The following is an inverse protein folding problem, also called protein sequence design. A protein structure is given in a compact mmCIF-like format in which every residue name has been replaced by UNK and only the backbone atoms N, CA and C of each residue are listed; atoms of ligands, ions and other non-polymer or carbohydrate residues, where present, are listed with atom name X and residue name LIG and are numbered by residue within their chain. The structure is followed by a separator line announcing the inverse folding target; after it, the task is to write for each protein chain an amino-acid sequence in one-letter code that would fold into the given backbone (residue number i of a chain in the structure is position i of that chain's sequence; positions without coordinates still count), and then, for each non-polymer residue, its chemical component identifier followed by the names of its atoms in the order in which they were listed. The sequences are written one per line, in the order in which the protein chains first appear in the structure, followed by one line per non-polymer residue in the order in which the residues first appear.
data_IF_966238544864
#
_entry.id   IF_966238544864
#
_cell.length_a   1.000
_cell.length_b   1.000
_cell.length_c   1.000
_cell.angle_alpha   90.00
_cell.angle_beta   90.00
_cell.angle_gamma   90.00
#
_symmetry.space_group_name_H-M   'P 1'
#
loop_
_entity.id
_entity.type
_entity.pdbx_description
1 polymer ?
#
# COMPACT_ATOMS: atom_id res chain seq x y z
N UNK A 1 48.80 26.92 6.98
CA UNK A 1 48.82 26.04 6.32
C UNK A 1 48.10 24.92 6.78
N UNK A 2 47.79 24.16 8.22
CA UNK A 2 47.08 22.84 8.74
C UNK A 2 45.54 23.01 8.83
N UNK A 3 44.96 24.13 8.97
CA UNK A 3 43.44 24.53 8.70
C UNK A 3 42.69 24.55 7.72
N UNK A 4 43.90 24.70 6.35
CA UNK A 4 42.87 25.08 4.89
C UNK A 4 43.20 23.52 4.60
N UNK A 5 43.71 22.48 4.86
CA UNK A 5 43.82 20.92 4.37
C UNK A 5 42.77 20.42 5.22
N UNK A 6 42.69 20.32 6.32
CA UNK A 6 41.35 19.88 7.17
C UNK A 6 40.19 20.42 6.88
N UNK A 7 40.15 21.30 6.26
CA UNK A 7 38.53 21.89 5.48
C UNK A 7 38.02 21.24 4.12
N UNK A 8 39.32 20.88 3.66
CA UNK A 8 39.16 19.96 1.92
C UNK A 8 39.17 18.63 2.25
N UNK A 9 39.47 18.25 3.72
CA UNK A 9 39.41 16.92 3.79
C UNK A 9 37.89 16.68 3.77
N UNK A 10 37.44 17.23 4.99
CA UNK A 10 36.18 17.56 5.34
C UNK A 10 34.87 17.90 4.44
N UNK A 11 35.13 18.48 3.69
CA UNK A 11 34.24 18.44 1.69
C UNK A 11 34.43 17.63 1.08
N UNK A 12 35.08 16.99 1.11
CA UNK A 12 35.88 15.77 0.20
C UNK A 12 34.69 14.37 1.27
N UNK A 13 34.36 14.46 2.61
CA UNK A 13 33.32 13.06 2.88
C UNK A 13 31.62 14.17 2.92
N UNK A 14 31.40 13.68 1.57
CA UNK A 14 29.87 13.34 1.46
C UNK A 14 29.35 12.61 2.80
N UNK A 15 28.88 13.84 4.11
CA UNK A 15 27.89 13.15 4.97
C UNK A 15 27.00 12.55 4.48
N UNK A 16 27.15 11.26 4.24
CA UNK A 16 26.05 9.98 4.01
C UNK A 16 25.61 10.13 5.64
N UNK A 17 23.98 10.05 5.97
CA UNK A 17 23.38 9.30 6.86
C UNK A 17 23.10 7.63 6.67
N UNK A 18 22.99 7.40 8.05
CA UNK A 18 23.05 5.51 7.77
C UNK A 18 22.00 4.75 7.08
N UNK A 19 20.86 5.67 6.55
CA UNK A 19 19.77 5.35 6.16
C UNK A 19 20.03 5.49 4.87
N UNK A 20 21.00 6.00 4.13
CA UNK A 20 21.71 6.04 2.88
C UNK A 20 23.01 4.63 2.76
N UNK A 21 23.46 4.47 3.51
CA UNK A 21 24.41 3.68 3.58
C UNK A 21 23.61 2.23 3.49
N UNK A 22 22.46 2.49 4.43
CA UNK A 22 21.79 0.95 4.85
C UNK A 22 20.98 0.54 3.23
N UNK A 23 20.74 1.69 2.44
CA UNK A 23 19.80 1.78 1.48
C UNK A 23 21.06 1.16 0.33
N UNK A 24 22.20 1.86 -0.31
CA UNK A 24 22.91 1.58 -1.01
C UNK A 24 23.35 0.55 -0.98
N UNK A 25 23.64 -0.38 0.47
CA UNK A 25 23.99 -1.78 0.90
C UNK A 25 22.95 -2.68 0.31
N UNK A 26 21.64 -2.66 0.81
CA UNK A 26 20.93 -3.50 0.34
C UNK A 26 20.59 -2.94 -1.30
N UNK A 27 20.59 -1.98 -2.32
CA UNK A 27 20.78 -1.90 -3.42
C UNK A 27 21.50 -2.91 -3.85
N UNK A 28 22.51 -2.59 -3.23
CA UNK A 28 24.20 -3.94 -3.59
C UNK A 28 23.60 -5.30 -3.47
N UNK A 29 23.13 -5.61 -2.51
CA UNK A 29 23.31 -7.01 -2.06
C UNK A 29 21.73 -7.48 -2.67
N UNK A 30 20.82 -6.71 -3.29
CA UNK A 30 19.61 -6.95 -4.36
C UNK A 30 20.55 -7.18 -5.54
N UNK A 31 20.86 -6.46 -6.02
CA UNK A 31 21.63 -6.50 -6.99
C UNK A 31 23.08 -7.38 -7.32
N UNK A 32 23.49 -8.26 -6.24
CA UNK A 32 24.46 -9.53 -6.35
C UNK A 32 23.87 -10.61 -6.05
N UNK A 33 22.17 -10.88 -5.89
CA UNK A 33 21.72 -11.76 -5.99
C UNK A 33 20.73 -12.26 -7.41
N UNK A 34 21.37 -11.39 -8.46
CA UNK A 34 19.98 -11.00 -9.33
C UNK A 34 20.64 -10.90 -10.90
N UNK A 35 21.64 -11.91 -11.47
CA UNK A 35 21.81 -12.03 -12.60
C UNK A 35 20.82 -12.38 -13.70
N UNK A 36 19.61 -12.20 -13.20
CA UNK A 36 18.35 -12.40 -14.31
C UNK A 36 17.28 -11.25 -14.21
N UNK A 37 17.86 -9.84 -13.85
CA UNK A 37 17.09 -8.57 -13.16
C UNK A 37 16.02 -7.66 -14.39
N UNK A 38 15.08 -7.94 -14.54
CA UNK A 38 14.45 -6.89 -14.85
C UNK A 38 13.28 -6.93 -14.42
N UNK A 39 12.69 -8.41 -13.56
CA UNK A 39 11.51 -8.67 -13.16
C UNK A 39 11.27 -8.63 -11.48
N UNK A 40 12.75 -8.79 -10.66
CA UNK A 40 12.74 -8.78 -9.22
C UNK A 40 12.31 -7.54 -8.47
N UNK A 41 12.87 -6.68 -9.16
CA UNK A 41 12.71 -5.28 -8.83
C UNK A 41 11.16 -4.55 -8.80
N UNK A 42 10.47 -5.49 -9.77
CA UNK A 42 9.08 -5.01 -9.93
C UNK A 42 8.58 -5.73 -9.43
N UNK A 43 8.31 -6.58 -8.55
CA UNK A 43 7.51 -7.21 -7.95
C UNK A 43 7.36 -6.92 -5.71
N UNK A 44 7.00 -5.54 -6.24
CA UNK A 44 7.21 -4.92 -5.03
C UNK A 44 6.04 -5.38 -3.15
N UNK A 45 5.02 -5.79 -4.04
CA UNK A 45 3.85 -6.59 -2.65
C UNK A 45 3.64 -7.97 -3.12
N UNK A 46 3.69 -8.74 -4.61
CA UNK A 46 3.77 -9.98 -4.72
C UNK A 46 2.88 -10.11 -5.37
N UNK A 47 1.87 -9.21 -5.69
CA UNK A 47 0.12 -9.71 -6.16
C UNK A 47 0.50 -8.71 -7.39
N UNK A 48 0.55 -9.66 -8.33
CA UNK A 48 0.77 -9.41 -10.05
C UNK A 48 -0.10 -8.25 -10.08
N UNK A 49 -1.23 -7.92 -10.13
CA UNK A 49 -2.44 -6.67 -10.85
C UNK A 49 -1.91 -5.54 -9.50
N UNK A 50 -1.64 -6.06 -8.47
CA UNK A 50 -1.33 -4.35 -7.58
C UNK A 50 0.40 -3.99 -8.36
N UNK A 51 1.14 -4.70 -8.29
CA UNK A 51 2.40 -4.47 -8.87
C UNK A 51 3.11 -3.78 -9.99
N UNK A 52 2.23 -4.09 -11.28
CA UNK A 52 1.81 -3.86 -12.32
C UNK A 52 0.90 -1.93 -12.51
N UNK A 53 0.41 -2.07 -11.54
CA UNK A 53 -0.31 -0.78 -11.35
C UNK A 53 0.75 -0.08 -10.77
N UNK A 54 1.19 -0.31 -9.44
CA UNK A 54 2.53 0.54 -8.86
C UNK A 54 3.48 0.70 -9.60
N UNK A 55 4.18 0.21 -10.55
CA UNK A 55 5.37 0.36 -11.62
C UNK A 55 4.32 1.37 -12.58
N UNK A 56 3.87 1.57 -13.03
CA UNK A 56 2.62 2.64 -13.96
C UNK A 56 3.04 4.37 -13.10
N UNK A 57 2.54 4.63 -11.58
CA UNK A 57 2.74 5.50 -10.75
C UNK A 57 3.93 5.83 -10.38
N UNK A 58 5.35 4.67 -10.16
CA UNK A 58 6.87 5.07 -10.07
C UNK A 58 7.75 5.16 -11.10
N UNK A 59 7.54 4.66 -12.26
CA UNK A 59 8.11 4.56 -13.71
C UNK A 59 7.83 6.40 -14.33
N UNK A 60 9.11 7.10 -14.56
CA UNK A 60 9.28 8.44 -15.36
C UNK A 60 8.22 7.92 -16.28
N UNK A 61 8.07 8.73 -17.66
CA UNK A 61 7.22 8.25 -18.67
C UNK A 61 9.35 8.52 -19.70
N UNK A 62 9.51 7.46 -20.22
CA UNK A 62 10.37 7.13 -21.24
C UNK A 62 10.21 8.20 -22.21
N UNK A 63 11.21 9.18 -22.35
CA UNK A 63 11.18 10.14 -23.24
C UNK A 63 11.69 9.35 -24.37
N UNK A 64 10.83 9.22 -25.22
CA UNK A 64 10.84 8.14 -26.78
C UNK A 64 11.58 9.55 -27.21
N UNK A 65 12.72 8.87 -28.39
CA UNK A 65 13.13 9.82 -29.35
C UNK A 65 12.22 10.56 -30.15
N UNK A 66 11.95 11.52 -30.19
CA UNK A 66 11.56 12.17 -31.62
C UNK A 66 11.78 12.04 -32.20
N UNK A 67 12.21 11.37 -33.20
CA UNK A 67 12.29 11.37 -34.88
C UNK A 67 11.69 12.08 -35.08
N UNK A 68 12.52 13.53 -35.53
CA UNK A 68 11.87 14.64 -36.61
C UNK A 68 10.91 14.10 -38.11
N UNK A 69 10.08 14.31 -37.77
CA UNK A 69 9.16 13.89 -39.02
C UNK A 69 9.16 15.52 -39.69
N UNK A 70 10.70 16.39 -39.87
CA UNK A 70 10.02 17.84 -40.74
C UNK A 70 9.58 17.68 -41.91
N UNK A 71 8.01 18.08 -41.89
CA UNK A 71 7.41 18.21 -43.13
C UNK A 71 7.49 19.64 -43.87
N UNK A 72 7.80 19.42 -45.22
CA UNK A 72 8.27 20.47 -45.70
C UNK A 72 7.39 21.95 -45.98
N UNK A 73 7.38 23.04 -45.85
CA UNK A 73 7.23 23.56 -46.98
C UNK A 73 8.43 25.32 -46.56
N UNK A 74 8.69 25.00 -48.28
CA UNK A 74 9.62 26.08 -48.81
C UNK A 74 8.59 27.45 -49.15
N UNK A 75 9.76 28.41 -49.20
CA UNK A 75 9.48 29.56 -49.66
C UNK A 75 10.39 30.52 -49.51
N UNK A 76 11.58 30.84 -49.62
CA UNK A 76 12.29 31.32 -50.86
C UNK A 76 12.52 33.16 -50.80
N UNK A 77 14.13 32.78 -50.26
CA UNK A 77 15.02 33.92 -50.66
C UNK A 77 15.39 35.75 -50.10
N UNK A 78 16.37 35.64 -50.24
CA UNK A 78 17.89 35.48 -50.07
C UNK A 78 18.62 36.51 -49.47
N UNK A 79 19.98 35.80 -48.66
CA UNK A 79 21.47 36.47 -48.79
C UNK A 79 22.10 37.60 -47.97
N UNK A 80 22.96 36.88 -47.28
CA UNK A 80 24.02 38.08 -46.72
C UNK A 80 24.76 37.47 -45.93
N UNK A 81 26.19 37.10 -46.33
CA UNK A 81 27.55 36.31 -45.75
C UNK A 81 27.63 36.79 -44.50
N UNK A 82 29.32 35.84 -43.70
CA UNK A 82 30.13 35.96 -43.76
C UNK A 82 30.57 34.32 -42.92
N UNK A 83 31.98 34.11 -43.45
CA UNK A 83 32.78 33.61 -43.06
C UNK A 83 33.44 33.67 -41.41
N UNK A 84 33.95 32.08 -41.02
CA UNK A 84 35.00 30.79 -41.14
C UNK A 84 35.35 30.44 -40.10
N UNK A 85 35.31 28.90 -39.60
CA UNK A 85 36.75 28.20 -39.06
C UNK A 85 36.74 28.63 -37.97
N UNK A 86 36.87 28.11 -37.00
CA UNK A 86 38.03 26.84 -36.19
C UNK A 86 37.32 25.67 -34.87
N UNK A 87 37.79 25.23 -35.60
CA UNK A 87 37.13 23.56 -34.56
C UNK A 87 38.77 23.11 -34.09
N UNK A 88 39.14 23.21 -32.25
CA UNK A 88 39.92 22.20 -32.21
C UNK A 88 39.80 21.21 -31.58
N UNK A 89 40.69 19.96 -31.08
CA UNK A 89 40.06 18.70 -31.62
C UNK A 89 39.33 17.95 -30.19
N UNK A 90 38.68 16.91 -30.23
CA UNK A 90 37.96 15.89 -29.28
C UNK A 90 38.68 15.21 -28.33
N UNK A 91 38.46 15.86 -26.81
CA UNK A 91 38.25 14.80 -25.69
C UNK A 91 37.55 13.83 -25.29
N UNK A 92 37.60 12.42 -25.21
CA UNK A 92 36.85 11.56 -24.88
C UNK A 92 36.29 12.00 -23.27
N UNK A 93 34.80 12.53 -23.30
CA UNK A 93 34.26 12.88 -22.75
C UNK A 93 33.40 11.45 -22.48
N UNK A 94 34.10 10.82 -20.75
CA UNK A 94 34.05 9.64 -20.68
C UNK A 94 31.71 9.44 -20.61
N UNK A 95 31.51 8.98 -20.65
CA UNK A 95 29.95 8.62 -20.37
C UNK A 95 29.74 8.38 -19.28
N UNK A 96 29.02 9.48 -18.48
CA UNK A 96 28.25 9.87 -17.34
C UNK A 96 26.89 8.63 -17.42
N UNK A 97 26.80 7.75 -17.29
CA UNK A 97 25.61 7.16 -16.70
C UNK A 97 24.61 8.21 -16.49
N UNK A 98 23.44 7.90 -17.42
CA UNK A 98 22.27 8.49 -16.14
C UNK A 98 21.95 8.11 -14.88
N UNK A 99 22.35 9.15 -14.13
CA UNK A 99 21.87 8.47 -12.88
C UNK A 99 20.28 8.42 -12.69
N UNK A 100 19.79 6.75 -12.55
CA UNK A 100 18.04 7.12 -12.36
C UNK A 100 18.13 7.51 -10.92
N UNK A 101 17.66 8.46 -10.76
CA UNK A 101 17.05 8.66 -9.28
C UNK A 101 16.34 7.65 -8.62
N UNK A 102 17.00 6.80 -7.55
CA UNK A 102 15.97 5.82 -7.15
C UNK A 102 14.44 5.96 -6.39
N UNK A 103 13.56 5.55 -6.87
CA UNK A 103 12.36 5.60 -7.10
C UNK A 103 11.82 5.21 -5.42
N UNK A 104 10.81 6.12 -4.90
CA UNK A 104 11.02 5.82 -3.69
C UNK A 104 9.90 4.75 -3.45
N UNK A 105 10.16 3.46 -2.24
CA UNK A 105 8.93 2.63 -2.04
C UNK A 105 7.08 3.41 -2.31
N UNK A 106 6.45 2.53 -2.72
CA UNK A 106 5.19 2.93 -3.02
C UNK A 106 4.59 2.91 -2.02
N UNK A 107 3.12 3.91 -2.09
CA UNK A 107 2.31 3.72 -0.58
C UNK A 107 1.02 3.45 -1.57
N UNK A 108 0.38 2.36 -1.08
CA UNK A 108 -0.78 2.01 -1.72
C UNK A 108 -2.14 1.91 -0.79
N UNK A 109 -2.86 2.42 -1.50
CA UNK A 109 -4.64 3.09 -0.98
C UNK A 109 -5.44 1.96 -1.20
N UNK A 110 -6.01 1.32 -0.14
CA UNK A 110 -6.97 0.09 -0.28
C UNK A 110 -8.17 0.82 0.26
N UNK A 111 -9.18 1.86 -1.05
CA UNK A 111 -10.37 1.88 -0.45
C UNK A 111 -11.35 0.73 -0.42
N UNK A 112 -12.15 0.78 0.73
CA UNK A 112 -13.58 -0.20 0.54
C UNK A 112 -14.52 0.47 0.83
N UNK A 113 -16.19 0.49 0.45
CA UNK A 113 -17.27 0.93 0.42
C UNK A 113 -17.87 0.64 1.71
N UNK A 114 -17.57 -0.31 2.42
CA UNK A 114 -18.16 -1.05 3.52
C UNK A 114 -17.02 -2.26 3.96
N UNK A 115 -17.75 -2.71 4.99
CA UNK A 115 -17.13 -3.78 5.97
C UNK A 115 -17.60 -4.64 4.97
N UNK A 116 -16.68 -6.48 5.38
CA UNK A 116 -16.50 -7.50 4.23
C UNK A 116 -16.57 -7.22 3.07
N UNK A 117 -15.76 -6.01 2.67
CA UNK A 117 -15.51 -6.07 0.84
C UNK A 117 -14.25 -6.72 0.09
N UNK A 118 -13.37 -7.76 1.17
CA UNK A 118 -11.99 -8.05 1.32
C UNK A 118 -10.87 -6.92 1.46
N UNK A 119 -10.94 -6.27 1.61
CA UNK A 119 -9.46 -5.06 1.68
C UNK A 119 -8.58 -6.20 2.95
N UNK A 120 -9.22 -6.18 3.97
CA UNK A 120 -8.19 -6.65 5.32
C UNK A 120 -8.12 -8.10 4.77
N UNK A 121 -8.97 -9.15 3.86
CA UNK A 121 -8.04 -10.29 3.32
C UNK A 121 -7.50 -10.32 2.10
N UNK A 122 -7.48 -9.06 1.36
CA UNK A 122 -6.31 -8.25 0.57
C UNK A 122 -4.58 -8.28 1.65
N UNK A 123 -4.88 -7.40 2.58
CA UNK A 123 -4.03 -7.30 2.99
C UNK A 123 -3.01 -8.35 3.94
N UNK A 124 -4.49 -9.29 4.52
CA UNK A 124 -3.72 -10.87 4.47
C UNK A 124 -2.81 -11.69 3.77
N UNK A 125 -3.26 -11.59 2.57
CA UNK A 125 -3.02 -12.17 0.92
C UNK A 125 -1.21 -11.48 1.06
N UNK A 126 -1.18 -10.12 1.23
CA UNK A 126 -0.24 -9.46 0.85
C UNK A 126 0.82 -10.05 2.27
N UNK A 127 0.62 -10.10 2.90
CA UNK A 127 1.02 -10.37 4.57
C UNK A 127 1.93 -11.76 4.03
N UNK A 128 0.83 -12.96 4.00
CA UNK A 128 1.32 -14.11 3.40
C UNK A 128 2.40 -14.29 2.53
N UNK A 129 2.24 -13.40 1.60
CA UNK A 129 3.29 -13.72 0.55
C UNK A 129 4.98 -12.73 0.79
N UNK A 130 4.81 -12.07 1.72
CA UNK A 130 5.98 -11.02 2.44
C UNK A 130 6.42 -11.98 3.40
N UNK A 131 5.58 -12.84 4.01
CA UNK A 131 6.43 -13.57 5.13
C UNK A 131 6.95 -15.12 4.87
N UNK A 132 6.55 -15.82 3.87
CA UNK A 132 6.61 -17.15 3.54
C UNK A 132 7.88 -17.12 2.65
N UNK A 133 8.67 -18.57 3.11
CA UNK A 133 9.40 -18.59 2.09
C UNK A 133 10.04 -18.53 0.62
N UNK A 134 10.32 -17.97 -0.32
CA UNK A 134 10.44 -18.23 -1.62
C UNK A 134 10.11 -19.40 -2.22
N UNK A 135 10.73 -20.50 -1.56
CA UNK A 135 10.07 -22.25 -1.89
C UNK A 135 9.83 -22.83 -0.76
N UNK A 136 8.95 -23.66 -0.67
CA UNK A 136 9.27 -25.11 0.63
C UNK A 136 9.04 -26.23 -0.23
N UNK A 137 9.89 -27.65 0.25
CA UNK A 137 9.89 -28.41 -0.43
C UNK A 137 9.36 -28.82 -2.02
N UNK A 138 10.30 -28.43 -2.44
CA UNK A 138 10.30 -28.24 -3.72
C UNK A 138 8.88 -27.73 -4.35
N UNK A 139 8.23 -26.30 -4.01
CA UNK A 139 6.98 -25.95 -4.35
C UNK A 139 7.87 -24.29 -4.13
N UNK A 140 7.75 -23.73 -5.44
CA UNK A 140 7.67 -22.43 -5.85
C UNK A 140 6.61 -21.16 -4.78
N UNK A 141 6.83 -20.62 -3.95
CA UNK A 141 6.17 -20.19 -3.11
C UNK A 141 6.08 -18.35 -3.51
N UNK A 142 7.08 -17.98 -4.06
CA UNK A 142 7.24 -16.80 -4.42
C UNK A 142 7.33 -15.73 -3.23
N UNK A 143 7.22 -16.40 -2.08
CA UNK A 143 7.64 -15.90 -0.60
C UNK A 143 8.83 -14.99 -0.80
N UNK A 144 8.72 -13.80 0.38
CA UNK A 144 9.69 -12.48 0.43
C UNK A 144 10.83 -12.85 1.59
N UNK A 145 10.43 -14.12 2.47
CA UNK A 145 11.08 -14.26 3.70
C UNK A 145 11.22 -13.21 4.26
N UNK A 146 10.42 -12.28 4.37
CA UNK A 146 10.62 -10.81 5.06
C UNK A 146 9.82 -10.55 6.32
N UNK A 147 9.39 -9.51 7.17
CA UNK A 147 8.98 -8.92 8.35
C UNK A 147 7.99 -8.29 7.70
N UNK A 148 6.96 -8.39 8.62
CA UNK A 148 5.79 -7.16 8.41
C UNK A 148 5.40 -6.28 9.42
N UNK A 149 5.27 -5.55 9.33
CA UNK A 149 4.30 -4.57 10.35
C UNK A 149 2.64 -3.91 10.39
N UNK A 150 2.16 -5.23 11.35
CA UNK A 150 0.48 -4.69 11.10
C UNK A 150 0.18 -3.92 11.85
N UNK A 151 -0.51 -2.84 11.90
CA UNK A 151 -0.98 -1.31 12.78
C UNK A 151 -2.52 -1.99 12.46
N UNK A 152 -3.51 -2.64 13.36
CA UNK A 152 -4.32 -2.77 13.45
C UNK A 152 -5.36 -2.11 14.34
N UNK A 153 -5.88 -0.88 14.02
CA UNK A 153 -6.60 0.57 14.27
C UNK A 153 -8.29 -0.16 14.56
N UNK A 154 -8.42 -0.90 14.10
CA UNK A 154 -9.93 -1.29 14.48
C UNK A 154 -10.28 -2.81 15.17
N UNK A 155 -9.32 -3.22 15.71
CA UNK A 155 -9.25 -4.50 16.53
C UNK A 155 -9.45 -5.78 16.25
N UNK A 156 -9.62 -6.04 14.68
CA UNK A 156 -9.73 -7.12 13.85
C UNK A 156 -9.13 -8.05 13.08
N UNK A 157 -7.45 -7.98 13.63
CA UNK A 157 -6.32 -8.58 13.19
C UNK A 157 -6.46 -10.13 14.02
N UNK A 158 -6.48 -11.19 13.04
CA UNK A 158 -6.83 -12.71 13.43
C UNK A 158 -6.09 -13.67 12.70
N UNK A 159 -5.01 -14.14 13.47
CA UNK A 159 -4.07 -14.89 13.28
C UNK A 159 -4.51 -16.30 12.15
N UNK A 160 -5.30 -16.19 12.99
CA UNK A 160 -5.82 -17.51 12.66
C UNK A 160 -6.08 -17.68 10.71
N UNK A 161 -6.70 -16.38 10.61
CA UNK A 161 -7.24 -16.42 9.15
C UNK A 161 -6.41 -15.84 8.23
N UNK A 162 -5.02 -15.45 9.15
CA UNK A 162 -3.95 -14.86 8.19
C UNK A 162 -3.00 -16.47 7.91
N UNK A 163 -3.19 -17.25 9.03
CA UNK A 163 -2.38 -18.99 8.63
C UNK A 163 -3.46 -19.52 7.23
N UNK A 164 -4.78 -19.23 7.21
CA UNK A 164 -5.71 -20.25 6.75
C UNK A 164 -4.88 -19.55 5.06
N UNK A 165 -4.84 -18.01 4.90
CA UNK A 165 -4.40 -17.12 3.70
C UNK A 165 -3.23 -18.01 3.39
N UNK A 166 -2.19 -17.90 4.12
CA UNK A 166 -0.58 -18.62 4.37
C UNK A 166 -0.85 -19.87 3.58
N UNK A 167 -1.77 -20.87 4.25
CA UNK A 167 -2.12 -21.70 3.47
C UNK A 167 -2.21 -22.38 2.55
N UNK A 168 -3.38 -21.47 2.25
CA UNK A 168 -4.23 -21.60 0.81
C UNK A 168 -2.85 -20.68 -0.26
N UNK A 169 -1.88 -20.34 -0.19
CA UNK A 169 -0.98 -20.01 -0.90
C UNK A 169 -0.37 -21.34 -1.22
N UNK A 170 -0.17 -21.87 -0.17
CA UNK A 170 0.78 -23.08 -0.62
C UNK A 170 0.24 -23.88 -1.15
N UNK A 171 -1.27 -24.01 -1.01
CA UNK A 171 -1.93 -25.63 -1.72
C UNK A 171 -2.09 -24.82 -3.33
N UNK A 172 -2.16 -23.69 -3.40
CA UNK A 172 -2.87 -23.37 -4.64
C UNK A 172 -1.54 -23.40 -5.77
N UNK A 173 -0.29 -22.80 -4.78
CA UNK A 173 1.05 -23.60 -5.46
C UNK A 173 1.60 -24.88 -5.71
N UNK A 174 1.51 -25.15 -4.95
CA UNK A 174 1.46 -27.00 -4.99
C UNK A 174 1.21 -26.78 -6.07
N UNK A 175 -0.76 -27.14 -6.06
CA UNK A 175 -1.50 -27.51 -7.19
C UNK A 175 -1.31 -27.30 -8.44
N UNK A 176 -0.66 -25.56 -8.79
CA UNK A 176 -0.11 -25.35 -9.97
C UNK A 176 1.01 -25.87 -10.37
N UNK A 177 2.42 -26.46 -9.64
CA UNK A 177 3.06 -26.73 -10.09
C UNK A 177 3.01 -28.14 -10.14
N UNK A 178 2.14 -29.30 -9.68
CA UNK A 178 1.46 -30.52 -9.77
C UNK A 178 2.17 -31.72 -8.84
N UNK A 179 3.08 -30.39 -7.82
CA UNK A 179 3.46 -31.08 -6.93
C UNK A 179 2.56 -31.31 -5.15
N UNK A 180 2.70 -32.61 -5.20
CA UNK A 180 1.90 -32.95 -4.01
C UNK A 180 1.93 -32.70 -2.55
N UNK A 181 1.14 -31.83 -1.99
CA UNK A 181 1.59 -31.64 -0.90
C UNK A 181 2.17 -32.88 0.59
N UNK A 182 2.58 -32.36 1.45
CA UNK A 182 2.92 -33.49 2.43
C UNK A 182 2.18 -33.47 2.72
N UNK A 183 1.03 -34.70 2.93
CA UNK A 183 -0.16 -34.94 3.41
C UNK A 183 -0.41 -35.20 4.57
N UNK A 184 -1.74 -33.89 4.87
CA UNK A 184 -2.17 -34.76 6.39
C UNK A 184 -2.93 -35.85 6.55
N UNK A 185 -2.34 -36.59 6.86
CA UNK A 185 -2.43 -38.06 7.29
C UNK A 185 -3.43 -37.84 8.38
N UNK A 186 -4.53 -38.07 8.65
CA UNK A 186 -5.66 -38.00 9.70
C UNK A 186 -5.48 -39.06 10.58
N UNK A 187 -5.67 -40.03 9.60
CA UNK A 187 -5.90 -41.59 9.62
C UNK A 187 -4.80 -42.14 9.98
N UNK A 188 -4.29 -43.20 11.42
CA UNK A 188 -3.28 -44.07 11.36
C UNK A 188 -1.56 -44.17 10.99
N UNK A 189 -0.49 -44.64 11.34
CA UNK A 189 0.40 -45.03 11.74
C UNK A 189 1.35 -44.04 11.63
N UNK A 190 1.96 -43.22 12.07
CA UNK A 190 2.92 -42.02 12.19
C UNK A 190 4.78 -42.46 11.55
N UNK A 191 4.89 -41.57 10.49
CA UNK A 191 5.92 -41.61 10.47
C UNK A 191 6.33 -40.82 9.00
N UNK A 192 6.72 -39.50 9.85
CA UNK A 192 6.95 -38.18 8.89
C UNK A 192 6.67 -36.75 9.63
N UNK A 193 7.42 -36.05 10.29
CA UNK A 193 6.81 -34.72 11.22
C UNK A 193 6.37 -34.16 9.83
N UNK A 194 5.21 -33.75 10.02
CA UNK A 194 4.42 -32.36 9.70
C UNK A 194 5.61 -30.92 9.35
N UNK A 195 5.92 -31.01 8.44
CA UNK A 195 7.18 -29.88 8.15
C UNK A 195 6.34 -28.48 7.49
N UNK A 196 5.39 -28.61 7.28
CA UNK A 196 4.35 -27.33 6.53
C UNK A 196 3.81 -26.70 7.94
N UNK A 197 2.86 -27.12 8.94
CA UNK A 197 2.63 -26.64 10.22
C UNK A 197 4.09 -25.85 10.80
N UNK A 198 5.42 -26.51 11.10
CA UNK A 198 6.40 -25.48 11.34
C UNK A 198 6.92 -24.08 11.12
N UNK A 199 6.72 -24.84 9.18
CA UNK A 199 7.09 -23.70 8.39
C UNK A 199 5.85 -22.41 8.61
N UNK A 200 4.71 -22.81 8.85
CA UNK A 200 3.79 -21.90 8.90
C UNK A 200 3.79 -20.59 9.78
N UNK A 201 3.93 -21.48 10.86
CA UNK A 201 4.16 -21.20 12.43
C UNK A 201 5.30 -19.92 12.29
N UNK A 202 6.82 -20.31 11.65
CA UNK A 202 7.73 -19.47 11.71
C UNK A 202 6.93 -18.49 11.12
N UNK A 203 6.87 -18.89 9.71
CA UNK A 203 6.60 -17.66 9.06
C UNK A 203 5.94 -16.43 9.88
N UNK A 204 4.72 -16.97 10.39
CA UNK A 204 3.74 -15.89 11.01
C UNK A 204 4.43 -15.64 12.03
N UNK A 205 5.65 -15.71 13.17
CA UNK A 205 6.23 -15.29 14.32
C UNK A 205 7.16 -13.62 13.67
N UNK A 206 6.79 -13.53 12.22
CA UNK A 206 7.64 -12.36 11.58
C UNK A 206 6.65 -11.23 10.87
N UNK A 207 5.04 -11.50 11.70
CA UNK A 207 4.42 -10.37 11.87
C UNK A 207 4.20 -9.33 12.91
N UNK A 208 4.48 -8.30 13.05
CA UNK A 208 4.78 -7.71 13.96
C UNK A 208 3.74 -6.71 14.10
N UNK A 209 2.42 -7.32 15.27
CA UNK A 209 1.18 -6.57 15.33
C UNK A 209 0.99 -5.24 16.64
N UNK A 210 0.60 -3.91 16.08
CA UNK A 210 0.43 -3.17 17.17
C UNK A 210 -1.18 -2.84 16.51
N UNK A 211 -1.86 -2.36 18.10
CA UNK A 211 -3.14 -1.98 18.10
C UNK A 211 -3.03 -0.72 19.00
N UNK A 212 -3.14 0.12 18.38
CA UNK A 212 -3.07 1.76 18.93
C UNK A 212 -4.75 1.37 19.19
N UNK A 213 -5.35 2.40 19.85
CA UNK A 213 -6.75 3.07 20.56
C UNK A 213 -6.73 4.50 19.88
N UNK A 214 -6.13 4.89 19.67
CA UNK A 214 -6.08 6.34 19.24
C UNK A 214 -5.50 7.16 18.52
N UNK A 215 -5.42 8.26 17.64
CA UNK A 215 -4.27 8.88 16.94
C UNK A 215 -3.71 8.73 17.66
N UNK A 216 -3.32 9.71 18.56
CA UNK A 216 -1.20 9.80 19.47
C UNK A 216 -1.40 8.49 19.33
N UNK A 217 -1.66 6.82 20.08
CA UNK A 217 -1.21 6.06 20.54
C UNK A 217 -0.81 5.38 19.00
N UNK A 218 -1.52 5.97 18.14
CA UNK A 218 -1.15 5.34 16.32
C UNK A 218 0.40 5.98 16.03
N UNK A 219 0.62 7.03 16.56
CA UNK A 219 1.70 7.96 15.98
C UNK A 219 2.75 7.95 16.85
N UNK A 220 2.63 7.56 18.46
CA UNK A 220 3.92 6.66 19.08
C UNK A 220 4.40 5.86 18.63
N UNK A 221 3.28 4.35 18.43
CA UNK A 221 3.32 3.07 18.45
C UNK A 221 4.46 2.81 16.58
N UNK A 222 4.09 4.34 15.59
CA UNK A 222 4.49 4.53 14.89
C UNK A 222 6.05 4.68 15.02
N UNK A 223 6.52 6.01 15.73
CA UNK A 223 7.56 6.61 16.29
C UNK A 223 8.09 5.78 16.79
N UNK A 224 7.80 4.80 17.74
CA UNK A 224 8.31 3.45 18.06
C UNK A 224 9.31 2.14 17.52
N UNK A 225 8.33 2.02 15.96
CA UNK A 225 8.87 0.81 15.27
C UNK A 225 10.56 0.85 14.92
N UNK A 226 11.26 1.98 14.44
CA UNK A 226 12.66 2.21 14.30
C UNK A 226 13.54 1.16 15.50
N UNK A 227 13.15 1.61 16.47
CA UNK A 227 13.55 0.80 18.28
C UNK A 227 13.68 -0.52 17.91
N UNK A 228 11.93 -0.58 18.06
CA UNK A 228 11.42 -2.10 18.21
C UNK A 228 12.00 -2.96 16.95
N UNK A 229 12.20 -2.70 15.86
CA UNK A 229 12.98 -3.58 14.83
C UNK A 229 14.18 -3.72 14.81
N UNK A 230 15.19 -2.55 15.45
CA UNK A 230 16.26 -2.86 14.95
C UNK A 230 16.91 -3.21 16.76
N UNK A 231 16.15 -3.62 17.73
CA UNK A 231 16.56 -4.02 18.83
C UNK A 231 15.71 -5.47 18.69
N UNK A 232 16.89 -6.29 18.34
CA UNK A 232 17.33 -7.58 18.10
C UNK A 232 16.76 -8.88 19.09
N UNK A 233 16.57 -8.30 20.51
CA UNK A 233 16.46 -9.62 21.64
C UNK A 233 15.07 -9.87 21.92
N UNK A 234 14.07 -8.45 21.01
CA UNK A 234 13.00 -8.43 21.17
C UNK A 234 12.00 -9.23 20.37
N UNK A 235 11.94 -9.89 19.33
CA UNK A 235 11.67 -10.23 18.32
C UNK A 235 12.79 -10.93 17.23
N UNK A 236 12.14 -12.16 16.68
CA UNK A 236 13.50 -12.92 15.70
C UNK A 236 13.62 -12.54 14.43
N UNK A 237 12.92 -11.54 13.91
CA UNK A 237 13.02 -11.29 12.86
C UNK A 237 14.01 -10.03 12.28
N UNK A 238 14.94 -9.62 13.19
CA UNK A 238 15.85 -8.99 13.02
C UNK A 238 16.84 -9.40 11.40
N UNK A 239 17.26 -10.61 11.27
CA UNK A 239 17.54 -10.93 10.60
C UNK A 239 17.51 -10.33 9.16
N UNK A 240 15.76 -10.24 9.06
CA UNK A 240 14.78 -10.12 8.18
C UNK A 240 14.32 -8.60 7.50
N UNK A 241 15.20 -8.26 5.97
CA UNK A 241 14.24 -6.84 5.84
C UNK A 241 12.49 -6.62 6.09
N UNK A 242 12.69 -5.76 6.36
CA UNK A 242 10.92 -5.00 6.56
C UNK A 242 10.35 -4.74 5.17
N UNK A 243 8.83 -5.93 5.14
CA UNK A 243 8.90 -5.78 3.63
C UNK A 243 7.76 -4.45 3.27
N UNK A 244 6.88 -4.40 4.27
CA UNK A 244 5.52 -3.74 4.26
C UNK A 244 5.29 -3.12 6.05
N UNK A 245 4.88 -2.05 5.90
CA UNK A 245 3.88 -1.65 7.17
C UNK A 245 2.74 -1.35 6.70
N UNK A 246 1.69 -1.93 7.26
CA UNK A 246 0.27 -2.30 6.56
C UNK A 246 -0.48 -1.88 8.15
N UNK A 247 -1.22 -0.93 7.77
CA UNK A 247 -2.43 0.15 8.34
C UNK A 247 -3.72 -0.41 7.85
N UNK A 248 -4.01 -1.09 9.01
CA UNK A 248 -5.93 -1.43 8.64
C UNK A 248 -6.75 -0.77 10.43
N UNK A 249 -7.82 0.44 10.53
CA UNK A 249 -7.67 1.19 8.93
C UNK A 249 -6.89 2.43 9.44
N UNK A 250 -6.96 3.11 8.22
CA UNK A 250 -6.19 4.92 8.38
C UNK A 250 -7.33 5.46 9.02
N UNK A 251 -8.84 5.00 8.79
CA UNK A 251 -10.03 5.76 8.98
C UNK A 251 -10.17 5.68 10.56
N UNK A 252 -10.08 4.70 11.13
CA UNK A 252 -10.82 3.64 12.45
C UNK A 252 -10.56 5.15 13.29
N UNK A 253 -9.82 6.20 13.73
CA UNK A 253 -10.10 7.44 14.75
C UNK A 253 -10.93 8.62 14.21
N UNK A 254 -11.11 8.51 12.58
CA UNK A 254 -11.41 9.74 12.12
C UNK A 254 -12.39 10.55 12.90
N UNK A 255 -13.46 9.39 12.98
CA UNK A 255 -14.59 10.50 13.54
C UNK A 255 -14.85 10.85 15.13
N UNK A 256 -13.76 10.09 15.78
CA UNK A 256 -13.41 10.55 17.19
C UNK A 256 -13.10 11.72 17.68
N UNK A 257 -12.00 11.27 16.31
CA UNK A 257 -10.77 12.78 16.21
C UNK A 257 -11.72 14.17 15.50
N UNK A 258 -12.32 13.71 14.99
CA UNK A 258 -13.14 15.09 14.37
C UNK A 258 -14.25 15.41 15.79
N UNK A 259 -15.32 14.50 16.33
CA UNK A 259 -15.76 14.93 17.69
C UNK A 259 -14.86 15.98 18.56
N UNK A 260 -13.81 15.10 18.74
CA UNK A 260 -12.89 16.15 19.85
C UNK A 260 -13.06 17.16 19.76
N UNK A 261 -12.04 17.23 18.44
CA UNK A 261 -12.44 18.89 17.72
C UNK A 261 -13.39 19.71 17.68
N UNK A 262 -14.57 19.24 17.52
CA UNK A 262 -15.83 19.77 17.72
C UNK A 262 -15.99 20.25 18.58
N UNK A 263 -16.22 19.38 19.61
CA UNK A 263 -15.90 19.50 21.50
C UNK A 263 -15.27 20.33 21.70
N UNK A 264 -14.59 20.41 21.11
CA UNK A 264 -13.27 21.40 22.10
C UNK A 264 -13.64 22.97 21.20
N UNK A 265 -14.47 22.98 20.43
CA UNK A 265 -14.84 24.38 19.79
C UNK A 265 -16.04 24.97 20.56
N UNK A 266 -16.81 23.92 21.40
CA UNK A 266 -18.12 24.88 21.89
C UNK A 266 -17.22 25.61 23.34
N UNK A 267 -17.92 26.73 23.30
CA UNK A 267 -17.68 27.46 24.00
C UNK A 267 -17.77 27.28 26.04
N UNK A 268 -17.19 27.69 26.77
CA UNK A 268 -17.03 27.10 28.14
C UNK A 268 -16.07 25.92 28.36
N UNK A 269 -16.36 24.75 27.17
CA UNK A 269 -15.83 23.43 27.41
C UNK A 269 -14.47 23.31 27.73
N UNK A 270 -13.84 23.73 27.14
CA UNK A 270 -12.06 24.13 27.10
C UNK A 270 -11.90 24.25 28.77
N UNK A 271 -12.27 25.28 29.40
CA UNK A 271 -12.63 26.18 30.71
C UNK A 271 -12.92 25.68 31.67
N UNK A 272 -14.37 24.64 31.59
CA UNK A 272 -14.53 23.28 32.47
C UNK A 272 -13.62 22.32 32.28
N UNK A 273 -12.81 21.82 31.27
CA UNK A 273 -12.14 20.78 31.04
C UNK A 273 -10.75 21.02 31.74
N UNK A 274 -10.43 21.83 32.12
CA UNK A 274 -9.25 22.50 32.85
C UNK A 274 -9.34 22.59 33.79
N UNK A 275 -10.79 23.19 34.38
CA UNK A 275 -11.20 23.66 35.64
C UNK A 275 -10.78 22.21 36.56
N UNK A 276 -11.90 20.74 35.71
CA UNK A 276 -11.64 19.76 36.26
C UNK A 276 -10.24 18.78 36.08
N UNK A 277 -9.10 19.46 35.69
CA UNK A 277 -7.69 18.69 35.70
C UNK A 277 -7.27 19.41 36.55
N UNK A 278 -7.57 20.56 37.13
CA UNK A 278 -7.02 21.36 38.19
C UNK A 278 -7.40 20.94 39.29
N UNK A 279 -8.75 20.35 39.23
CA UNK A 279 -9.03 19.61 40.77
C UNK A 279 -8.89 18.48 40.64
N UNK A 280 -8.20 17.58 39.94
CA UNK A 280 -7.67 16.20 39.83
C UNK A 280 -6.10 15.88 40.23
N UNK A 281 -5.78 17.22 40.22
CA UNK A 281 -3.78 17.14 39.96
C UNK A 281 -3.47 17.94 41.46
N UNK A 282 -3.49 17.48 42.44
CA UNK A 282 -3.44 17.37 43.86
C UNK A 282 -1.58 17.51 43.80
N UNK A 283 -0.74 18.70 43.56
CA UNK A 283 -0.01 19.39 43.56
C UNK A 283 1.61 18.53 43.12
N UNK A 284 1.95 19.17 42.35
CA UNK A 284 3.43 19.40 41.92
C UNK A 284 3.22 19.76 40.20
N UNK A 285 2.98 21.21 39.81
CA UNK A 285 3.55 21.20 38.51
C UNK A 285 3.45 22.71 38.15
N UNK A 286 4.29 23.49 37.89
CA UNK A 286 4.55 24.57 37.55
C UNK A 286 3.67 25.19 36.60
N UNK A 287 3.50 26.19 36.52
CA UNK A 287 2.14 26.65 35.89
C UNK A 287 2.51 27.52 34.41
N UNK A 288 3.57 27.32 33.81
CA UNK A 288 4.20 27.78 32.54
C UNK A 288 4.33 27.36 31.38
N UNK A 289 3.31 26.76 31.42
CA UNK A 289 3.02 26.24 29.79
C UNK A 289 1.62 26.72 29.32
N UNK A 290 1.94 27.58 27.88
CA UNK A 290 0.57 27.52 27.34
C UNK A 290 -0.21 26.38 26.24
N UNK A 291 -1.24 25.27 27.27
CA UNK A 291 -1.14 24.04 26.63
C UNK A 291 -2.50 24.83 25.93
N UNK A 292 -3.58 25.86 26.02
CA UNK A 292 -4.47 26.51 25.26
C UNK A 292 -4.54 26.06 23.76
N UNK A 293 -3.61 26.22 23.12
CA UNK A 293 -3.22 25.85 21.88
C UNK A 293 -3.00 24.57 21.57
N UNK A 294 -1.96 24.31 22.04
CA UNK A 294 -1.42 23.14 21.93
C UNK A 294 -2.48 21.53 21.98
N UNK A 295 -3.11 21.99 22.52
CA UNK A 295 -4.36 20.90 22.50
C UNK A 295 -4.85 20.25 21.16
N UNK A 296 -5.78 21.81 20.59
CA UNK A 296 -6.56 21.70 19.57
C UNK A 296 -5.27 22.03 18.32
N UNK A 297 -4.16 22.52 18.10
CA UNK A 297 -2.90 22.51 16.98
C UNK A 297 -2.79 20.66 17.23
N UNK A 298 -2.59 20.16 18.56
CA UNK A 298 -2.14 18.65 18.62
C UNK A 298 -3.21 18.13 17.77
N UNK A 299 -4.38 17.68 18.18
CA UNK A 299 -5.25 16.93 16.78
C UNK A 299 -5.02 17.05 15.71
N UNK A 300 -4.99 18.81 14.82
CA UNK A 300 -5.22 19.04 13.62
C UNK A 300 -3.94 18.77 13.28
N UNK A 301 -2.64 18.46 14.20
CA UNK A 301 -1.17 18.16 13.50
C UNK A 301 -1.22 16.58 13.45
N UNK A 302 -1.36 16.32 14.28
CA UNK A 302 -1.35 14.61 14.31
C UNK A 302 -1.61 13.55 12.74
N UNK A 303 -2.54 13.89 12.19
CA UNK A 303 -2.50 13.53 10.51
C UNK A 303 -1.22 13.93 9.50
N UNK A 304 -0.50 15.07 9.97
CA UNK A 304 0.93 15.34 9.53
C UNK A 304 1.99 14.61 10.08
N UNK A 305 2.07 14.77 11.42
CA UNK A 305 3.30 13.89 11.80
C UNK A 305 3.16 12.42 11.95
N UNK A 306 1.97 11.88 11.87
CA UNK A 306 1.71 10.93 11.33
C UNK A 306 2.34 9.92 9.97
N UNK A 307 2.24 10.70 8.82
CA UNK A 307 2.52 10.47 7.84
C UNK A 307 4.05 11.17 7.46
N UNK A 308 4.54 12.22 8.24
CA UNK A 308 5.50 12.65 8.22
C UNK A 308 6.88 11.07 8.73
N UNK A 309 5.89 10.62 10.16
CA UNK A 309 6.57 9.56 10.41
C UNK A 309 6.67 8.12 9.33
N UNK A 310 5.33 7.82 9.20
CA UNK A 310 5.16 6.83 8.07
C UNK A 310 6.59 7.38 6.85
N UNK A 311 6.72 8.71 6.14
CA UNK A 311 7.58 8.86 5.43
C UNK A 311 9.08 8.40 6.21
N UNK A 312 9.42 8.50 7.09
CA UNK A 312 10.56 8.49 7.97
C UNK A 312 11.07 7.09 7.57
N UNK A 313 10.12 6.30 8.27
CA UNK A 313 9.96 4.56 8.17
C UNK A 313 10.23 3.75 6.62
N UNK A 314 9.31 4.52 5.86
CA UNK A 314 9.35 4.25 4.39
C UNK A 314 11.34 4.42 3.97
N UNK A 315 12.27 5.28 4.35
CA UNK A 315 12.95 6.12 4.35
C UNK A 315 13.99 5.33 4.86
N UNK A 316 13.97 4.24 6.46
CA UNK A 316 14.91 3.71 7.35
C UNK A 316 15.01 2.33 6.88
N UNK A 317 13.86 1.53 6.28
CA UNK A 317 13.50 0.50 6.08
C UNK A 317 13.48 0.06 4.42
N UNK A 318 13.62 1.10 3.47
CA UNK A 318 12.78 1.02 2.24
C UNK A 318 11.65 -0.03 1.70
N UNK A 319 10.69 0.33 2.84
CA UNK A 319 9.27 -0.46 2.89
C UNK A 319 8.29 0.21 1.94
N UNK A 320 7.43 -0.90 1.52
CA UNK A 320 6.21 -0.07 1.05
C UNK A 320 5.28 0.19 2.17
N UNK A 321 4.20 0.93 1.95
CA UNK A 321 3.01 1.33 2.78
C UNK A 321 2.01 1.05 2.17
N UNK A 322 1.49 0.24 2.75
CA UNK A 322 -0.64 -0.26 2.18
C UNK A 322 -1.50 0.42 3.58
N UNK A 323 -2.46 0.74 3.30
CA UNK A 323 -3.43 1.39 4.05
C UNK A 323 -4.66 1.20 3.59
N UNK A 324 -5.87 0.62 4.51
CA UNK A 324 -6.98 0.47 4.03
C UNK A 324 -7.80 1.88 4.48
N UNK A 325 -8.71 2.20 3.77
CA UNK A 325 -9.92 3.45 3.87
C UNK A 325 -11.31 3.28 4.06
N UNK A 326 -11.98 3.94 4.34
CA UNK A 326 -13.60 3.41 4.22
C UNK A 326 -14.11 4.69 3.87
N UNK A 327 -14.59 4.36 2.35
CA UNK A 327 -14.61 5.18 1.50
C UNK A 327 -16.34 5.40 1.32
N UNK A 328 -16.96 6.63 2.63
CA UNK A 328 -18.19 6.53 2.50
C UNK A 328 -19.00 7.18 1.15
N UNK A 329 -18.19 7.88 0.07
CA UNK A 329 -18.94 8.78 -0.53
C UNK A 329 -18.63 8.09 -2.07
N UNK A 330 -19.84 8.04 -2.77
CA UNK A 330 -19.30 7.70 -4.31
C UNK A 330 -19.39 8.51 -4.91
N UNK A 331 -17.66 9.28 -5.41
CA UNK A 331 -17.32 10.06 -6.33
C UNK A 331 -17.60 9.55 -7.67
N UNK A 332 -18.33 10.09 -8.47
CA UNK A 332 -18.79 10.07 -9.77
C UNK A 332 -18.03 10.71 -10.64
N UNK A 333 -16.96 9.90 -11.87
CA UNK A 333 -16.59 10.85 -12.58
C UNK A 333 -17.26 12.06 -13.63
N UNK A 334 -17.00 13.22 -13.00
CA UNK A 334 -17.79 14.47 -13.53
C UNK A 334 -17.48 14.10 -14.99
N UNK A 335 -18.63 13.36 -15.87
CA UNK A 335 -19.28 13.87 -16.96
C UNK A 335 -20.03 15.10 -16.87
N UNK A 336 -19.71 16.23 -17.40
CA UNK A 336 -20.16 17.14 -17.24
C UNK A 336 -21.94 17.37 -17.97
N UNK A 337 -23.01 18.07 -17.96
CA UNK A 337 -24.07 17.93 -17.90
C UNK A 337 -25.27 17.31 -17.10
N UNK A 338 -25.95 17.78 -17.20
CA UNK A 338 -27.47 17.53 -16.36
C UNK A 338 -27.54 16.80 -14.98
N UNK A 339 -28.37 17.56 -14.29
CA UNK A 339 -28.94 17.32 -13.47
C UNK A 339 -30.31 16.33 -13.14
N UNK A 340 -30.23 15.69 -12.06
CA UNK A 340 -31.45 15.83 -11.56
C UNK A 340 -31.04 14.06 -10.29
N UNK A 341 -30.98 14.64 -9.36
CA UNK A 341 -30.64 14.07 -7.87
C UNK A 341 -32.38 13.56 -7.57
N UNK A 342 -31.79 12.05 -7.95
CA UNK A 342 -32.84 11.43 -7.16
C UNK A 342 -32.04 10.47 -5.72
N UNK A 343 -32.75 10.70 -4.75
CA UNK A 343 -31.91 9.84 -3.67
C UNK A 343 -31.99 8.24 -3.73
N UNK A 344 -32.88 7.53 -4.63
CA UNK A 344 -33.29 6.44 -4.61
C UNK A 344 -32.80 5.29 -5.97
N UNK A 345 -32.02 5.74 -6.69
CA UNK A 345 -31.50 4.96 -8.50
C UNK A 345 -30.38 4.09 -7.22
N UNK A 346 -30.80 2.78 -7.12
CA UNK A 346 -29.97 1.29 -7.12
C UNK A 346 -29.77 1.19 -8.75
N UNK A 347 -29.45 2.79 -9.46
CA UNK A 347 -28.88 1.95 -11.12
C UNK A 347 -27.92 2.67 -11.08
N UNK A 348 -26.98 1.56 -11.11
CA UNK A 348 -25.61 1.65 -11.65
C UNK A 348 -25.34 2.34 -13.02
N UNK A 349 -24.81 3.50 -13.57
CA UNK A 349 -25.07 3.60 -14.85
C UNK A 349 -24.31 2.31 -15.99
N UNK A 350 -24.64 1.90 -16.86
CA UNK A 350 -24.08 1.03 -17.49
C UNK A 350 -22.55 1.76 -17.78
N UNK A 351 -21.92 0.93 -17.49
CA UNK A 351 -20.45 1.34 -17.98
C UNK A 351 -19.19 2.16 -17.12
N UNK A 352 -19.66 2.80 -15.87
CA UNK A 352 -18.72 3.60 -15.07
C UNK A 352 -18.11 2.88 -13.94
N UNK A 353 -17.07 2.63 -13.72
CA UNK A 353 -16.49 1.94 -12.68
C UNK A 353 -16.78 2.88 -11.20
N UNK A 354 -17.31 3.29 -10.06
CA UNK A 354 -17.20 3.59 -9.26
C UNK A 354 -15.94 4.20 -8.48
N UNK A 355 -15.82 5.21 -7.95
CA UNK A 355 -14.69 6.08 -7.16
C UNK A 355 -15.43 6.36 -5.58
N UNK A 356 -15.02 6.05 -4.39
CA UNK A 356 -14.97 6.20 -3.19
C UNK A 356 -14.28 7.20 -2.35
N UNK A 357 -15.04 8.22 -1.69
CA UNK A 357 -13.96 9.20 -1.17
C UNK A 357 -14.14 9.05 0.33
N UNK A 358 -12.93 9.00 0.98
CA UNK A 358 -12.40 8.38 2.32
C UNK A 358 -12.50 10.20 2.85
N UNK A 359 -13.02 10.46 3.99
CA UNK A 359 -12.73 11.30 5.28
C UNK A 359 -11.31 11.99 5.56
N UNK A 360 -10.56 11.17 5.11
CA UNK A 360 -9.20 11.51 6.08
C UNK A 360 -8.84 12.96 5.72
N UNK A 361 -8.23 13.41 6.66
CA UNK A 361 -7.98 15.19 6.38
C UNK A 361 -6.45 14.88 5.80
N UNK A 362 -6.33 16.39 4.94
CA UNK A 362 -4.87 16.39 4.87
C UNK A 362 -3.50 16.13 5.74
N UNK A 363 -2.52 15.52 5.15
CA UNK A 363 -2.30 14.90 4.18
C UNK A 363 -2.42 13.98 3.31
N UNK A 364 -3.04 12.99 4.35
CA UNK A 364 -3.81 11.29 3.54
C UNK A 364 -3.92 11.65 2.47
N UNK A 365 -4.47 12.33 1.44
CA UNK A 365 -5.20 12.46 0.15
C UNK A 365 -3.54 12.61 -0.79
N UNK A 366 -2.98 13.08 -0.35
CA UNK A 366 -1.62 13.36 -0.82
C UNK A 366 -0.79 12.37 -0.70
N UNK A 367 -0.65 11.46 0.33
CA UNK A 367 0.22 10.43 1.15
C UNK A 367 0.60 8.99 -0.43
N UNK A 368 -0.73 8.37 -0.90
CA UNK A 368 -0.64 7.47 -1.58
C UNK A 368 -0.24 8.00 -3.20
N UNK A 369 0.91 7.00 -3.33
CA UNK A 369 1.03 6.91 -4.65
C UNK A 369 -0.31 6.11 -5.81
N UNK A 370 -0.58 5.47 -5.11
CA UNK A 370 -1.79 4.14 -5.78
C UNK A 370 -2.65 4.32 -4.98
N UNK A 371 -3.97 4.55 -5.56
CA UNK A 371 -5.42 4.23 -4.84
C UNK A 371 -6.29 3.13 -5.80
N UNK A 372 -6.24 2.46 -4.91
CA UNK A 372 -7.31 1.07 -5.56
C UNK A 372 -8.71 0.73 -4.54
N UNK A 373 -9.88 0.74 -5.15
CA UNK A 373 -11.03 0.26 -4.82
C UNK A 373 -11.23 -1.10 -4.64
N UNK A 374 -11.75 -1.81 -4.05
CA UNK A 374 -12.05 -2.43 -3.40
C UNK A 374 -13.54 -3.11 -3.06
N UNK A 375 -14.22 -4.50 -3.95
CA UNK A 375 -15.51 -4.38 -3.45
C UNK A 375 -16.21 -5.73 -3.64
N UNK A 376 -16.38 -6.32 -2.65
CA UNK A 376 -17.27 -7.30 -2.91
C UNK A 376 -18.50 -7.45 -3.95
N UNK A 377 -18.09 -8.29 -4.74
CA UNK A 377 -19.19 -8.68 -6.15
C UNK A 377 -20.76 -8.58 -5.33
N UNK A 378 -21.84 -8.07 -5.81
CA UNK A 378 -22.97 -7.79 -5.26
C UNK A 378 -24.12 -8.80 -5.76
N UNK A 379 -24.36 -9.59 -4.68
CA UNK A 379 -25.51 -10.78 -5.51
C UNK A 379 -27.03 -9.83 -5.14
N UNK A 380 -27.21 -9.72 -6.67
CA UNK A 380 -28.63 -9.08 -6.99
C UNK A 380 -29.70 -9.92 -5.87
N UNK A 381 -30.54 -8.64 -5.55
CA UNK A 381 -31.53 -8.86 -4.53
C UNK A 381 -33.01 -9.78 -4.84
N UNK A 382 -33.74 -10.32 -4.01
CA UNK A 382 -34.74 -10.79 -4.76
C UNK A 382 -35.24 -9.88 -5.22
N UNK A 383 -36.24 -10.30 -6.24
CA UNK A 383 -37.29 -9.75 -7.10
C UNK A 383 -38.56 -9.14 -6.31
N UNK A 384 -38.75 -7.91 -6.37
CA UNK A 384 -39.66 -7.45 -5.27
C UNK A 384 -41.31 -8.22 -5.68
N UNK A 385 -41.68 -8.58 -6.85
CA UNK A 385 -42.76 -8.85 -7.19
C UNK A 385 -42.59 -10.93 -7.11
N UNK A 386 -40.96 -11.36 -6.55
CA UNK A 386 -41.09 -12.20 -6.64
C UNK A 386 -41.86 -13.63 -5.87
N UNK A 387 -42.15 -14.80 -5.77
CA UNK A 387 -42.68 -15.71 -4.63
C UNK A 387 -41.61 -15.90 -3.91
N UNK A 388 -42.76 -16.85 -2.65
CA UNK A 388 -41.36 -17.24 -1.82
C UNK A 388 -40.72 -18.50 -2.51
N UNK A 389 -41.87 -19.30 -2.73
CA UNK A 389 -41.01 -20.24 -3.49
C UNK A 389 -40.43 -20.25 -4.62
N UNK A 390 -39.96 -19.87 -5.43
CA UNK A 390 -39.49 -18.98 -6.21
C UNK A 390 -38.39 -18.41 -5.45
N UNK A 391 -37.81 -17.83 -4.70
CA UNK A 391 -37.18 -17.22 -3.91
C UNK A 391 -36.54 -18.32 -3.51
N UNK A 392 -36.97 -19.94 -2.44
CA UNK A 392 -36.45 -20.89 -2.10
C UNK A 392 -35.58 -21.81 -3.20
N UNK A 393 -35.88 -21.83 -4.55
CA UNK A 393 -35.67 -21.89 -5.26
C UNK A 393 -34.55 -21.37 -5.65
N UNK A 394 -34.25 -20.25 -6.00
CA UNK A 394 -32.89 -19.41 -6.50
C UNK A 394 -32.15 -19.36 -5.16
N UNK A 395 -32.73 -19.64 -3.75
CA UNK A 395 -31.82 -19.56 -2.59
C UNK A 395 -30.75 -20.04 -2.72
N UNK A 396 -30.20 -21.61 -3.34
CA UNK A 396 -29.19 -21.94 -2.91
C UNK A 396 -28.46 -22.02 -4.53
N UNK A 397 -28.29 -21.43 -5.42
CA UNK A 397 -27.86 -20.24 -6.79
C UNK A 397 -26.88 -19.38 -6.07
N UNK A 398 -27.94 -18.83 -5.06
CA UNK A 398 -27.41 -17.23 -5.10
C UNK A 398 -26.04 -17.45 -3.90
N UNK A 399 -26.60 -18.38 -2.62
CA UNK A 399 -25.72 -18.77 -1.58
C UNK A 399 -24.56 -19.21 -2.62
N UNK A 400 -24.57 -20.47 -3.56
CA UNK A 400 -23.25 -20.50 -4.06
C UNK A 400 -22.30 -19.33 -5.14
N UNK A 401 -22.76 -18.45 -5.47
CA UNK A 401 -22.23 -16.98 -5.99
C UNK A 401 -22.15 -16.62 -4.79
N UNK A 402 -22.51 -16.34 -3.17
CA UNK A 402 -21.88 -15.72 -2.33
C UNK A 402 -20.96 -16.90 -1.42
N UNK A 403 -20.87 -17.72 -1.61
CA UNK A 403 -19.69 -18.69 -1.49
C UNK A 403 -18.44 -18.58 -2.07
N UNK A 404 -18.60 -18.59 -3.41
CA UNK A 404 -17.57 -18.33 -4.90
C UNK A 404 -16.50 -16.68 -3.92
N UNK A 405 -17.16 -15.98 -3.35
CA UNK A 405 -16.68 -15.16 -2.23
C UNK A 405 -15.87 -14.31 -3.42
N UNK A 406 -16.05 -13.71 -4.36
CA UNK A 406 -15.65 -12.88 -5.36
C UNK A 406 -16.29 -11.14 -4.98
N UNK A 407 -14.47 -11.10 -5.02
CA UNK A 407 -14.11 -9.63 -4.91
C UNK A 407 -13.57 -8.91 -6.20
N UNK A 408 -13.85 -7.71 -6.57
CA UNK A 408 -13.56 -6.66 -8.10
C UNK A 408 -12.97 -6.03 -6.99
N UNK A 409 -11.43 -5.92 -7.61
CA UNK A 409 -10.95 -4.28 -6.78
C UNK A 409 -10.34 -3.81 -8.56
N UNK A 410 -10.33 -2.39 -8.37
CA UNK A 410 -9.74 -1.46 -9.53
C UNK A 410 -9.14 -0.43 -9.47
N UNK A 411 -8.31 0.36 -9.97
CA UNK A 411 -7.50 1.75 -10.06
C UNK A 411 -8.95 2.67 -9.76
N UNK A 412 -8.15 3.31 -8.83
CA UNK A 412 -9.60 4.53 -8.22
C UNK A 412 -8.95 5.93 -9.53
N UNK A 413 -10.28 6.19 -10.19
CA UNK A 413 -9.76 7.57 -11.04
C UNK A 413 -9.67 8.86 -10.38
N UNK A 414 -10.28 8.74 -9.43
CA UNK A 414 -9.98 10.41 -8.34
C UNK A 414 -8.59 11.09 -8.26
N UNK A 415 -8.49 12.12 -8.55
CA UNK A 415 -7.28 12.78 -9.18
C UNK A 415 -6.38 12.39 -10.27
N UNK A 416 -7.50 11.87 -11.50
CA UNK A 416 -6.63 11.52 -12.38
C UNK A 416 -6.34 13.01 -13.21
N UNK A 417 -6.37 14.41 -12.95
CA UNK A 417 -6.02 15.45 -13.52
C UNK A 417 -4.59 15.65 -12.87
N UNK A 418 -3.99 14.55 -11.63
CA UNK A 418 -3.08 15.16 -11.18
C UNK A 418 -2.07 13.93 -11.72
N UNK A 419 -2.42 12.96 -12.35
CA UNK A 419 -1.14 12.16 -13.27
C UNK A 419 -0.50 12.78 -14.04
N UNK A 420 0.76 11.86 -14.36
CA UNK A 420 1.70 12.64 -15.17
C UNK A 420 1.52 12.20 -16.23
N UNK A 421 1.99 12.74 -17.56
CA UNK A 421 1.74 12.34 -19.06
C UNK A 421 2.01 10.72 -19.36
N UNK A 422 0.94 10.04 -19.66
CA UNK A 422 1.03 9.07 -20.72
C UNK A 422 0.92 7.89 -19.40
N UNK A 423 0.59 8.47 -17.84
CA UNK A 423 0.01 7.03 -16.94
C UNK A 423 -1.14 6.55 -17.73
N UNK A 424 -2.19 7.47 -17.69
CA UNK A 424 -3.39 6.56 -18.42
C UNK A 424 -3.81 5.93 -19.11
N UNK A 425 -2.50 6.09 -20.52
CA UNK A 425 -2.55 5.58 -21.42
C UNK A 425 -1.90 3.85 -21.31
N UNK A 426 -0.98 3.74 -20.28
CA UNK A 426 -0.33 2.91 -19.69
C UNK A 426 -1.44 1.58 -18.49
N UNK A 427 -1.56 2.74 -18.22
CA UNK A 427 -3.28 1.82 -17.45
C UNK A 427 -4.47 1.26 -18.38
N UNK A 428 -4.11 2.13 -19.58
CA UNK A 428 -5.03 1.13 -20.67
C UNK A 428 -4.75 -0.06 -21.14
N UNK A 429 -3.55 0.05 -21.30
CA UNK A 429 -2.51 -1.13 -22.00
C UNK A 429 -2.16 -2.32 -21.11
N UNK A 430 -2.60 -2.06 -19.56
CA UNK A 430 -2.73 -3.28 -18.52
C UNK A 430 -3.94 -4.35 -19.06
N UNK A 431 -3.53 -5.84 -18.68
CA UNK A 431 -4.30 -6.64 -18.72
C UNK A 431 -5.59 -5.95 -17.39
N UNK A 432 -6.64 -6.53 -17.60
CA UNK A 432 -8.09 -5.69 -16.95
C UNK A 432 -8.08 -4.45 -16.71
N UNK A 433 -7.20 -3.48 -17.75
CA UNK A 433 -7.35 -2.31 -17.80
C UNK A 433 -7.31 -1.17 -16.68
N UNK A 434 -6.40 -1.60 -15.45
CA UNK A 434 -6.48 -1.58 -14.17
C UNK A 434 -7.48 -2.07 -13.12
N UNK A 435 -8.50 -3.06 -13.71
CA UNK A 435 -9.23 -3.93 -12.80
C UNK A 435 -8.16 -5.12 -12.27
N UNK A 436 -8.41 -5.65 -11.54
CA UNK A 436 -8.63 -7.27 -11.36
C UNK A 436 -9.26 -7.76 -10.08
N UNK A 437 -9.48 -9.06 -9.94
CA UNK A 437 -10.21 -9.47 -9.12
C UNK A 437 -9.61 -10.83 -8.33
N UNK A 438 -10.21 -11.09 -7.00
CA UNK A 438 -9.48 -12.14 -6.16
C UNK A 438 -11.00 -12.94 -5.76
N UNK A 439 -10.72 -13.90 -5.21
CA UNK A 439 -12.05 -14.86 -4.08
C UNK A 439 -11.39 -14.87 -2.90
N UNK A 440 -12.48 -14.61 -1.82
CA UNK A 440 -11.85 -14.68 -0.60
C UNK A 440 -12.95 -16.07 0.15
N UNK A 441 -12.63 -17.21 0.42
CA UNK A 441 -13.09 -18.31 0.82
C UNK A 441 -12.66 -18.45 2.31
N UNK A 442 -13.24 -19.88 2.95
CA UNK A 442 -12.87 -20.31 4.05
C UNK A 442 -11.10 -20.90 3.93
N UNK A 443 -10.80 -21.54 2.89
CA UNK A 443 -9.58 -21.65 2.68
C UNK A 443 -8.19 -20.81 2.31
N UNK A 444 -8.64 -19.73 2.09
CA UNK A 444 -7.45 -18.41 1.83
C UNK A 444 -8.12 -17.79 1.07
N UNK A 445 -7.40 -16.82 0.39
CA UNK A 445 -7.68 -15.87 -0.54
C UNK A 445 -7.07 -16.13 -1.97
N UNK A 446 -7.28 -16.59 -3.07
CA UNK A 446 -6.61 -16.60 -3.79
C UNK A 446 -6.79 -15.73 -5.56
N UNK A 447 -5.89 -15.72 -6.17
CA UNK A 447 -5.68 -14.90 -7.34
C UNK A 447 -5.39 -15.22 -8.79
N UNK A 448 -6.83 -15.27 -9.75
CA UNK A 448 -6.62 -15.95 -10.95
C UNK A 448 -7.36 -17.19 -11.52
N UNK A 449 -8.12 -17.30 -12.14
CA UNK A 449 -9.22 -18.16 -12.33
C UNK A 449 -10.61 -17.67 -12.42
N UNK A 450 -10.68 -17.79 -13.63
CA UNK A 450 -12.00 -18.07 -14.23
C UNK A 450 -12.76 -19.66 -14.28
N UNK A 451 -11.48 -20.52 -13.68
CA UNK A 451 -11.62 -21.94 -14.16
C UNK A 451 -11.23 -22.45 -12.58
N UNK A 452 -12.64 -22.36 -11.37
CA UNK A 452 -12.60 -23.21 -10.35
C UNK A 452 -14.24 -23.98 -10.65
N UNK A 453 -14.08 -25.16 -11.43
CA UNK A 453 -15.41 -25.88 -11.40
C UNK A 453 -16.67 -25.48 -10.55
#
# INVERSE_FOLDING_TARGET
MSAEQGARLLSEIEGRNLAEILRDVRAINNAAQSNDDTESNACRLGVKPLDDLLRIFQSPPALGHTQHVAARTAAALPAASVQADNAPPSTPSIRHGTKTTPTRPPVLEITSSASGNGATSLLYYITALAILPPSFDGITLDGKNSAVVFLDTDYRFDAVRLHDVAMGIVRDKASAQHVPLPYYHHDDDGQGPDQLEPMLHEALRHVHIFRPQSSHALLAAIKAIPSYLLHSTDHPSSHRALHAILLDSASAFYWQDRREADVLRIPGVREERERTARTTDTGTGDPSTTKEEDEEINITQVPRETIASLRHLQTIFDCAIVYTTWGLQRAWPSSSSSSSTSPYSYQSPPGGIPSFRPHLPFPWPAFATCRVVVQRDPVRPFAPQMTLKEAMEEAGMRQGVVAKGRVSGWLDLRGREEWGYGVEERVRRLDGRGAFRFYVTERGVTFGGDDMV
#
